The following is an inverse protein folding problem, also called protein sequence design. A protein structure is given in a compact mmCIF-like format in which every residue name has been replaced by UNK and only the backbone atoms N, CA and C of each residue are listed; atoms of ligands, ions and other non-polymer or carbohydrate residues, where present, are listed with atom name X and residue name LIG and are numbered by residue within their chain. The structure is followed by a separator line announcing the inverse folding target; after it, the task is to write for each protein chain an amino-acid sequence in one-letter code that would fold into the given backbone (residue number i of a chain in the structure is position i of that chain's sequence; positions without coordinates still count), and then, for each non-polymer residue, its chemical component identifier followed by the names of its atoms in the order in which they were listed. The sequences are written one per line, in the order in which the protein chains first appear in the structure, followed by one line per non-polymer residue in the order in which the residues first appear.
data_IF_927832519701
#
_entry.id   IF_927832519701
#
_cell.length_a   1.000
_cell.length_b   1.000
_cell.length_c   1.000
_cell.angle_alpha   90.00
_cell.angle_beta   90.00
_cell.angle_gamma   90.00
#
_symmetry.space_group_name_H-M   'P 1'
#
loop_
_entity.id
_entity.type
_entity.pdbx_description
1 polymer ?
2 polymer ?
#
loop_
_entity_poly.entity_id
_entity_poly.type
_entity_poly.pdbx_seq_one_letter_code
_entity_poly.pdbx_strand_id
2 'polyribonucleotide' 'GAA' ?
#
# COMPACT_ATOMS: atom_id res chain seq x y z
N UNK A 3 1.00 -8.71 9.60
CA UNK A 3 0.53 -8.78 8.22
C UNK A 3 1.51 -8.14 7.24
N UNK A 4 1.31 -8.41 5.95
CA UNK A 4 0.21 -9.27 5.50
C UNK A 4 0.08 -10.70 6.09
N UNK A 5 1.05 -11.11 6.90
CA UNK A 5 0.80 -12.17 7.85
C UNK A 5 0.19 -13.36 7.11
N UNK A 6 -0.99 -13.78 7.54
CA UNK A 6 -1.71 -14.86 6.91
C UNK A 6 -0.96 -16.18 7.00
N UNK A 7 -0.79 -16.83 5.86
CA UNK A 7 -0.47 -18.26 5.86
C UNK A 7 0.66 -18.56 6.84
N UNK A 8 0.50 -19.66 7.57
CA UNK A 8 1.26 -19.91 8.79
C UNK A 8 2.46 -20.86 8.66
N UNK A 9 3.32 -20.82 9.68
CA UNK A 9 4.47 -21.72 9.79
C UNK A 9 4.02 -23.16 9.88
N UNK A 10 4.71 -24.03 9.15
CA UNK A 10 4.34 -25.43 9.08
C UNK A 10 4.96 -26.07 7.85
N UNK A 11 4.93 -27.39 7.80
CA UNK A 11 5.60 -28.02 6.70
C UNK A 11 7.00 -27.50 6.88
N UNK A 12 7.37 -26.69 5.88
CA UNK A 12 8.71 -26.19 5.59
C UNK A 12 9.34 -27.00 4.47
N UNK A 13 10.18 -26.37 3.64
CA UNK A 13 10.41 -24.92 3.65
C UNK A 13 11.01 -24.48 2.30
N UNK A 14 10.97 -23.18 2.00
CA UNK A 14 11.61 -22.68 0.80
C UNK A 14 13.02 -23.19 0.96
N UNK A 15 13.65 -23.65 -0.11
CA UNK A 15 14.86 -24.38 0.12
C UNK A 15 15.82 -23.44 0.84
N UNK A 16 15.80 -22.12 0.60
CA UNK A 16 16.66 -21.33 1.49
C UNK A 16 18.14 -21.44 1.09
N UNK A 17 18.38 -22.23 0.04
CA UNK A 17 19.64 -22.34 -0.66
C UNK A 17 19.54 -21.23 -1.66
N UNK A 18 18.33 -21.10 -2.19
CA UNK A 18 17.95 -19.98 -3.03
C UNK A 18 17.26 -18.79 -2.32
N UNK A 19 17.00 -18.85 -1.00
CA UNK A 19 16.21 -17.76 -0.43
C UNK A 19 16.93 -16.43 -0.54
N UNK A 20 18.17 -16.41 -0.11
CA UNK A 20 18.98 -15.21 -0.15
C UNK A 20 19.50 -14.89 -1.55
N UNK A 21 19.79 -15.89 -2.36
CA UNK A 21 20.35 -15.61 -3.67
C UNK A 21 19.35 -14.75 -4.44
N UNK A 22 18.07 -15.02 -4.19
CA UNK A 22 16.97 -14.57 -5.04
C UNK A 22 15.82 -13.82 -4.36
N UNK A 23 15.92 -13.65 -3.03
CA UNK A 23 14.84 -13.06 -2.23
C UNK A 23 15.20 -11.83 -1.39
N UNK A 24 16.09 -11.99 -0.40
CA UNK A 24 16.46 -10.85 0.46
C UNK A 24 17.43 -9.94 -0.29
N UNK A 25 18.02 -10.50 -1.34
CA UNK A 25 19.04 -9.80 -2.14
C UNK A 25 18.48 -8.49 -2.73
N UNK A 26 17.28 -8.58 -3.32
CA UNK A 26 16.57 -7.40 -3.79
C UNK A 26 15.13 -7.71 -4.17
N UNK A 27 14.34 -6.65 -4.31
CA UNK A 27 12.96 -6.77 -4.73
C UNK A 27 12.10 -7.41 -3.66
N UNK A 28 12.64 -7.46 -2.45
CA UNK A 28 12.00 -8.11 -1.32
C UNK A 28 12.49 -7.42 -0.05
N UNK A 29 11.56 -7.14 0.86
CA UNK A 29 11.79 -6.29 2.04
C UNK A 29 11.97 -4.84 1.60
N UNK A 30 12.96 -4.61 0.74
CA UNK A 30 13.21 -3.31 0.13
C UNK A 30 11.95 -2.70 -0.47
N UNK A 31 11.06 -3.56 -0.94
CA UNK A 31 9.96 -3.14 -1.80
C UNK A 31 8.62 -3.63 -1.22
N UNK A 32 7.58 -2.83 -1.42
CA UNK A 32 6.25 -3.09 -0.85
C UNK A 32 5.48 -4.18 -1.59
N UNK A 33 4.53 -4.79 -0.88
CA UNK A 33 3.46 -5.54 -1.52
C UNK A 33 2.17 -5.02 -0.96
N UNK A 34 1.22 -4.73 -1.85
CA UNK A 34 -0.09 -4.27 -1.43
C UNK A 34 -1.16 -5.27 -1.84
N UNK A 35 -1.97 -5.68 -0.86
CA UNK A 35 -3.06 -6.59 -1.15
C UNK A 35 -4.09 -5.91 -2.04
N UNK A 36 -4.54 -6.64 -3.05
CA UNK A 36 -5.65 -6.25 -3.90
C UNK A 36 -6.98 -6.41 -3.15
N UNK A 37 -7.99 -5.64 -3.56
CA UNK A 37 -9.27 -5.70 -2.93
C UNK A 37 -8.93 -5.11 -1.58
N UNK A 38 -7.67 -4.71 -1.39
CA UNK A 38 -7.28 -3.95 -0.20
C UNK A 38 -6.70 -2.59 -0.61
N UNK A 39 -6.16 -2.60 -1.82
CA UNK A 39 -5.62 -1.48 -2.55
C UNK A 39 -6.79 -0.72 -3.15
N UNK A 40 -7.79 -1.46 -3.60
CA UNK A 40 -8.90 -0.86 -4.32
C UNK A 40 -9.72 0.10 -3.45
N UNK A 41 -9.88 -0.21 -2.17
CA UNK A 41 -10.66 0.65 -1.28
C UNK A 41 -9.81 1.78 -0.70
N UNK A 42 -8.51 1.55 -0.62
CA UNK A 42 -7.61 2.60 -0.19
C UNK A 42 -7.72 3.71 -1.22
N UNK A 43 -7.79 3.31 -2.48
CA UNK A 43 -7.67 4.25 -3.58
C UNK A 43 -8.81 5.24 -3.49
N UNK A 44 -9.97 4.72 -3.12
CA UNK A 44 -11.16 5.54 -2.99
C UNK A 44 -11.10 6.27 -1.66
N UNK A 45 -10.27 5.78 -0.76
CA UNK A 45 -10.03 6.46 0.50
C UNK A 45 -9.41 7.81 0.18
N UNK A 46 -8.53 7.82 -0.81
CA UNK A 46 -7.84 9.03 -1.23
C UNK A 46 -8.70 9.85 -2.18
N UNK A 47 -9.85 9.30 -2.57
CA UNK A 47 -10.56 9.81 -3.74
C UNK A 47 -10.99 11.30 -3.72
N UNK A 48 -11.79 11.72 -2.73
CA UNK A 48 -11.94 11.07 -1.44
C UNK A 48 -11.54 11.88 -0.20
N UNK A 49 -11.32 13.18 -0.36
CA UNK A 49 -10.72 14.03 0.66
C UNK A 49 -11.05 15.47 0.28
N UNK A 50 -11.38 16.35 1.22
CA UNK A 50 -11.57 17.72 0.76
C UNK A 50 -10.34 18.56 1.07
N UNK A 51 -9.97 19.42 0.13
CA UNK A 51 -8.85 20.31 0.36
C UNK A 51 -9.36 21.73 0.47
N UNK A 52 -9.29 22.28 1.67
CA UNK A 52 -8.98 21.48 2.83
C UNK A 52 -9.63 22.00 4.09
N UNK A 53 -10.02 21.07 4.95
CA UNK A 53 -10.14 21.32 6.38
C UNK A 53 -9.28 20.25 7.04
N UNK A 54 -8.44 20.64 8.01
CA UNK A 54 -7.53 19.70 8.66
C UNK A 54 -8.26 18.44 9.12
N UNK A 55 -7.56 17.32 9.23
CA UNK A 55 -8.22 16.11 9.69
C UNK A 55 -9.03 15.53 8.54
N UNK A 56 -9.01 16.25 7.41
CA UNK A 56 -9.42 15.69 6.14
C UNK A 56 -8.16 15.58 5.29
N UNK A 57 -7.05 16.03 5.87
CA UNK A 57 -5.74 15.86 5.28
C UNK A 57 -4.87 15.01 6.19
N UNK A 58 -5.41 14.67 7.35
CA UNK A 58 -4.64 13.98 8.36
C UNK A 58 -4.81 12.53 8.01
N UNK A 59 -5.59 12.31 6.95
CA UNK A 59 -6.05 10.95 6.66
C UNK A 59 -5.14 10.25 5.67
N UNK A 60 -4.78 11.01 4.65
CA UNK A 60 -3.71 10.69 3.72
C UNK A 60 -2.51 10.19 4.49
N UNK A 61 -1.99 11.04 5.36
CA UNK A 61 -0.81 10.71 6.15
C UNK A 61 -0.99 9.37 6.86
N UNK A 62 -2.15 9.14 7.45
CA UNK A 62 -2.36 7.93 8.24
C UNK A 62 -2.52 6.69 7.37
N UNK A 63 -3.44 6.72 6.41
CA UNK A 63 -3.79 5.53 5.63
C UNK A 63 -2.60 4.87 4.93
N UNK A 64 -1.54 5.63 4.66
CA UNK A 64 -0.32 5.05 4.10
C UNK A 64 0.25 4.02 5.07
N UNK A 65 0.10 4.31 6.36
CA UNK A 65 0.34 3.33 7.41
C UNK A 65 -0.95 2.56 7.64
N UNK A 66 -0.87 1.28 7.97
CA UNK A 66 -2.08 0.53 8.34
C UNK A 66 -2.93 -0.01 7.18
N UNK A 67 -2.56 0.31 5.94
CA UNK A 67 -2.98 -0.45 4.78
C UNK A 67 -1.78 -1.34 4.64
N UNK A 68 -1.79 -2.50 5.28
CA UNK A 68 -0.51 -3.11 5.57
C UNK A 68 0.13 -3.79 4.36
N UNK A 69 1.41 -3.50 4.24
CA UNK A 69 2.11 -3.45 2.97
C UNK A 69 3.46 -4.15 3.01
N UNK A 70 3.42 -5.49 3.06
CA UNK A 70 4.62 -6.31 3.18
C UNK A 70 4.46 -7.68 2.49
N UNK A 71 5.58 -8.34 2.25
CA UNK A 71 5.56 -9.60 1.52
C UNK A 71 4.76 -10.67 2.25
N UNK A 72 3.97 -11.39 1.47
CA UNK A 72 3.16 -12.52 1.93
C UNK A 72 3.88 -13.76 2.44
N UNK A 73 5.21 -13.81 2.40
CA UNK A 73 5.88 -15.00 2.89
C UNK A 73 7.22 -14.73 3.56
N UNK A 74 7.55 -15.57 4.53
CA UNK A 74 8.92 -15.69 5.00
C UNK A 74 9.22 -17.16 5.20
N UNK A 75 10.29 -17.64 4.59
CA UNK A 75 10.73 -18.96 4.93
C UNK A 75 11.00 -18.70 6.39
N UNK A 76 10.48 -19.57 7.24
CA UNK A 76 9.76 -20.77 6.80
C UNK A 76 8.46 -20.67 5.96
N UNK A 77 7.57 -19.73 6.28
CA UNK A 77 6.16 -19.73 5.82
C UNK A 77 5.88 -19.58 4.30
N UNK A 78 4.78 -20.19 3.83
CA UNK A 78 4.43 -20.18 2.40
C UNK A 78 3.87 -18.85 1.84
N UNK A 79 4.01 -18.63 0.53
CA UNK A 79 3.38 -17.51 -0.13
C UNK A 79 1.87 -17.71 0.01
N UNK A 80 1.16 -16.62 0.27
CA UNK A 80 -0.28 -16.68 0.53
C UNK A 80 -1.00 -17.48 -0.55
N UNK A 81 -1.86 -18.42 -0.13
CA UNK A 81 -2.40 -19.40 -1.05
C UNK A 81 -3.88 -19.68 -0.91
N UNK A 82 -4.37 -20.67 -1.67
CA UNK A 82 -5.78 -21.03 -1.67
C UNK A 82 -6.11 -22.08 -0.60
N UNK A 83 -7.25 -21.91 0.06
CA UNK A 83 -7.67 -22.86 1.07
C UNK A 83 -8.83 -23.67 0.53
N UNK A 84 -8.65 -24.98 0.51
CA UNK A 84 -9.69 -25.89 0.07
C UNK A 84 -9.58 -26.25 -1.40
N UNK A 85 -10.35 -27.26 -1.80
CA UNK A 85 -10.44 -27.72 -3.19
C UNK A 85 -11.43 -26.90 -4.04
N UNK A 86 -11.31 -27.01 -5.36
CA UNK A 86 -12.23 -26.34 -6.28
C UNK A 86 -13.61 -27.00 -6.33
N UNK A 87 -14.62 -26.21 -6.68
CA UNK A 87 -15.97 -26.72 -6.90
C UNK A 87 -16.87 -26.91 -5.70
N UNK A 88 -16.44 -26.39 -4.54
CA UNK A 88 -17.12 -26.61 -3.26
C UNK A 88 -17.42 -25.32 -2.47
N UNK A 89 -18.38 -25.43 -1.55
CA UNK A 89 -18.96 -24.26 -0.88
C UNK A 89 -17.89 -23.52 -0.10
N UNK A 90 -17.00 -24.26 0.54
CA UNK A 90 -15.85 -23.63 1.16
C UNK A 90 -14.72 -23.66 0.14
N UNK A 91 -14.41 -22.49 -0.42
CA UNK A 91 -13.32 -22.34 -1.38
C UNK A 91 -12.49 -21.10 -1.05
N UNK A 92 -13.08 -19.92 -1.25
CA UNK A 92 -12.51 -18.68 -0.73
C UNK A 92 -11.08 -18.55 -1.20
N UNK A 93 -10.86 -18.96 -2.44
CA UNK A 93 -9.52 -19.21 -3.00
C UNK A 93 -8.53 -18.05 -3.18
N UNK A 94 -9.01 -16.91 -3.65
CA UNK A 94 -8.16 -15.93 -4.28
C UNK A 94 -7.54 -15.00 -3.27
N UNK A 95 -6.26 -15.19 -2.99
CA UNK A 95 -5.52 -14.17 -2.25
C UNK A 95 -4.72 -13.35 -3.25
N UNK A 96 -4.83 -12.03 -3.34
CA UNK A 96 -4.14 -11.33 -4.46
C UNK A 96 -3.13 -10.22 -4.08
N UNK A 97 -2.09 -9.95 -4.89
CA UNK A 97 -1.14 -8.94 -4.43
C UNK A 97 -0.61 -8.03 -5.53
N UNK A 98 -0.67 -6.73 -5.29
CA UNK A 98 -0.05 -5.74 -6.16
C UNK A 98 1.39 -5.50 -5.75
N UNK A 99 2.31 -5.77 -6.66
CA UNK A 99 3.69 -5.38 -6.47
C UNK A 99 3.83 -3.88 -6.70
N UNK A 100 4.40 -3.17 -5.74
CA UNK A 100 4.56 -1.73 -5.88
C UNK A 100 5.99 -1.41 -6.29
N UNK A 101 6.14 -0.71 -7.41
CA UNK A 101 7.46 -0.34 -7.89
C UNK A 101 8.17 0.58 -6.89
N UNK A 102 9.49 0.66 -6.99
CA UNK A 102 10.21 1.59 -6.17
C UNK A 102 9.62 2.93 -6.58
N UNK A 103 9.20 3.01 -7.84
CA UNK A 103 8.80 4.29 -8.40
C UNK A 103 7.57 4.76 -7.67
N UNK A 104 6.59 3.87 -7.57
CA UNK A 104 5.30 4.13 -6.94
C UNK A 104 5.42 4.65 -5.51
N UNK A 105 6.22 3.99 -4.70
CA UNK A 105 6.28 4.33 -3.29
C UNK A 105 6.72 5.78 -3.17
N UNK A 106 7.71 6.16 -3.98
CA UNK A 106 8.30 7.49 -3.88
C UNK A 106 7.22 8.50 -4.21
N UNK A 107 6.43 8.15 -5.21
CA UNK A 107 5.22 8.89 -5.57
C UNK A 107 4.17 8.89 -4.46
N UNK A 108 4.00 7.74 -3.81
CA UNK A 108 3.01 7.59 -2.76
C UNK A 108 3.29 8.51 -1.58
N UNK A 109 4.56 8.63 -1.20
CA UNK A 109 4.95 9.60 -0.19
C UNK A 109 4.75 11.01 -0.69
N UNK A 110 4.74 11.17 -2.01
CA UNK A 110 4.56 12.48 -2.61
C UNK A 110 3.21 13.01 -2.17
N UNK A 111 2.22 12.12 -2.11
CA UNK A 111 0.90 12.50 -1.62
C UNK A 111 0.95 12.76 -0.13
N UNK A 112 1.85 11.98 0.47
CA UNK A 112 2.03 11.91 1.89
C UNK A 112 2.39 13.32 2.26
N UNK A 113 3.15 14.02 1.43
CA UNK A 113 3.37 15.38 1.90
C UNK A 113 3.05 16.36 0.79
N UNK A 114 2.11 15.95 -0.05
CA UNK A 114 1.22 16.89 -0.71
C UNK A 114 0.32 17.67 0.30
N UNK A 115 -0.12 16.99 1.36
CA UNK A 115 -1.30 17.32 2.16
C UNK A 115 -0.88 18.17 3.35
N UNK A 116 0.42 18.12 3.64
CA UNK A 116 1.06 18.97 4.64
C UNK A 116 1.54 20.30 4.08
N UNK A 117 1.01 21.38 4.63
CA UNK A 117 1.47 22.72 4.32
C UNK A 117 1.61 23.49 5.62
N UNK A 118 2.73 24.18 5.79
CA UNK A 118 2.86 25.10 6.94
C UNK A 118 1.91 26.30 6.83
N UNK A 119 1.00 26.49 7.79
CA UNK A 119 -0.18 27.37 7.60
C UNK A 119 -0.54 28.27 8.79
N UNK A 120 -1.33 29.33 8.56
CA UNK A 120 -1.55 30.29 9.65
C UNK A 120 -2.76 30.04 10.55
N UNK A 121 -3.38 28.88 10.44
CA UNK A 121 -4.80 28.78 10.63
C UNK A 121 -5.03 29.38 11.99
N UNK A 122 -3.94 29.43 12.74
CA UNK A 122 -3.96 29.82 14.14
C UNK A 122 -3.96 31.32 14.18
N UNK A 123 -4.89 31.85 13.38
CA UNK A 123 -5.40 33.20 13.49
C UNK A 123 -6.92 33.20 13.76
N UNK A 124 -7.54 32.02 13.78
CA UNK A 124 -8.98 31.92 13.98
C UNK A 124 -9.22 32.31 15.42
N UNK A 125 -8.28 31.84 16.22
CA UNK A 125 -8.23 31.99 17.67
C UNK A 125 -7.99 33.40 18.22
N UNK A 126 -7.05 34.21 17.72
CA UNK A 126 -6.80 35.57 18.33
C UNK A 126 -7.78 36.82 18.25
N UNK A 127 -8.23 37.14 17.03
CA UNK A 127 -9.27 38.08 16.59
C UNK A 127 -10.65 37.46 16.39
N UNK A 128 -10.74 36.28 15.77
CA UNK A 128 -12.07 35.59 15.77
C UNK A 128 -12.76 35.10 17.10
N UNK A 129 -11.95 34.49 17.96
CA UNK A 129 -12.35 34.16 19.31
C UNK A 129 -11.93 35.29 20.25
N UNK A 130 -11.11 36.29 19.84
CA UNK A 130 -10.77 37.48 20.74
C UNK A 130 -10.46 38.90 20.10
N UNK A 131 -10.49 40.06 20.82
CA UNK A 131 -10.19 41.28 20.08
C UNK A 131 -10.17 42.49 21.00
N UNK A 148 -8.75 38.84 10.24
CA UNK A 148 -9.35 38.99 8.91
C UNK A 148 -9.48 37.64 8.21
N UNK A 149 -9.37 37.64 6.89
CA UNK A 149 -9.66 36.45 6.10
C UNK A 149 -8.49 35.47 5.94
N UNK A 150 -8.83 34.19 5.90
CA UNK A 150 -7.89 33.13 5.52
C UNK A 150 -7.65 33.14 4.00
N UNK A 151 -6.50 32.63 3.56
CA UNK A 151 -6.20 32.59 2.13
C UNK A 151 -5.66 31.24 1.68
N UNK A 152 -5.90 30.91 0.41
CA UNK A 152 -5.76 29.51 -0.03
C UNK A 152 -4.80 29.12 -1.16
N UNK A 153 -4.03 30.05 -1.72
CA UNK A 153 -3.27 29.72 -2.91
C UNK A 153 -2.27 28.57 -2.67
N UNK A 154 -1.66 28.53 -1.50
CA UNK A 154 -0.79 27.41 -1.13
C UNK A 154 -1.57 26.09 -1.07
N UNK A 155 -2.77 26.15 -0.51
CA UNK A 155 -3.66 25.00 -0.42
C UNK A 155 -4.06 24.47 -1.80
N UNK A 156 -4.29 25.39 -2.73
CA UNK A 156 -5.00 25.10 -3.97
C UNK A 156 -4.04 24.59 -5.04
N UNK A 157 -2.84 25.16 -5.09
CA UNK A 157 -1.82 24.64 -5.99
C UNK A 157 -1.25 23.35 -5.42
N UNK A 158 -1.66 23.00 -4.21
CA UNK A 158 -1.43 21.66 -3.71
C UNK A 158 -2.65 20.82 -3.99
N UNK A 159 -3.81 21.46 -4.03
CA UNK A 159 -5.06 20.76 -4.32
C UNK A 159 -5.05 20.18 -5.73
N UNK A 160 -4.51 20.94 -6.67
CA UNK A 160 -4.50 20.54 -8.07
C UNK A 160 -3.33 19.65 -8.37
N UNK A 161 -2.19 19.96 -7.76
CA UNK A 161 -1.04 19.07 -7.80
C UNK A 161 -1.55 17.70 -7.41
N UNK A 162 -2.36 17.67 -6.36
CA UNK A 162 -2.98 16.44 -5.88
C UNK A 162 -3.77 15.74 -6.98
N UNK A 163 -4.55 16.49 -7.74
CA UNK A 163 -5.43 15.87 -8.70
C UNK A 163 -4.57 15.05 -9.64
N UNK A 164 -3.38 15.57 -9.94
CA UNK A 164 -2.53 14.94 -10.93
C UNK A 164 -1.75 13.77 -10.38
N UNK A 165 -1.19 13.93 -9.19
CA UNK A 165 -0.41 12.86 -8.57
C UNK A 165 -1.28 11.64 -8.34
N UNK A 166 -2.51 11.87 -7.91
CA UNK A 166 -3.48 10.80 -7.71
C UNK A 166 -3.90 10.08 -8.99
N UNK A 167 -4.06 10.82 -10.09
CA UNK A 167 -4.53 10.22 -11.34
C UNK A 167 -3.67 9.05 -11.79
N UNK A 168 -2.35 9.21 -11.72
CA UNK A 168 -1.43 8.20 -12.23
C UNK A 168 -1.49 6.91 -11.43
N UNK A 169 -1.80 7.00 -10.13
CA UNK A 169 -1.89 5.82 -9.29
C UNK A 169 -2.99 4.86 -9.74
N UNK A 170 -4.14 5.41 -10.12
CA UNK A 170 -5.23 4.62 -10.69
C UNK A 170 -4.93 4.15 -12.11
N UNK A 171 -4.33 5.04 -12.89
CA UNK A 171 -4.10 4.84 -14.30
C UNK A 171 -3.17 3.65 -14.53
N UNK A 172 -1.97 3.76 -13.98
CA UNK A 172 -0.94 2.77 -14.20
C UNK A 172 -1.27 1.43 -13.55
N UNK A 173 -1.27 0.39 -14.37
CA UNK A 173 -1.47 -0.96 -13.88
C UNK A 173 -0.23 -1.42 -13.14
N UNK A 174 -0.45 -2.16 -12.05
CA UNK A 174 0.62 -2.75 -11.24
C UNK A 174 0.51 -4.28 -11.22
N UNK A 175 1.65 -4.97 -11.34
CA UNK A 175 1.65 -6.43 -11.53
C UNK A 175 0.95 -7.23 -10.43
N UNK A 176 0.01 -8.09 -10.82
CA UNK A 176 -0.63 -8.98 -9.87
C UNK A 176 0.21 -10.24 -9.66
N UNK A 177 0.25 -10.71 -8.42
CA UNK A 177 1.04 -11.87 -8.04
C UNK A 177 0.21 -12.90 -7.31
N UNK A 178 0.59 -14.17 -7.47
CA UNK A 178 0.01 -15.32 -6.76
C UNK A 178 1.03 -16.48 -6.77
N UNK A 179 0.76 -17.52 -5.99
CA UNK A 179 1.69 -18.63 -5.87
C UNK A 179 1.94 -19.29 -7.22
N UNK A 180 0.90 -19.43 -8.04
CA UNK A 180 1.09 -20.05 -9.34
C UNK A 180 2.14 -19.18 -9.99
N UNK A 181 2.02 -17.89 -9.71
CA UNK A 181 2.94 -16.85 -10.22
C UNK A 181 4.21 -16.46 -9.40
N UNK A 182 4.12 -16.16 -8.09
CA UNK A 182 5.36 -15.85 -7.37
C UNK A 182 6.37 -17.01 -7.38
N UNK A 183 5.84 -18.22 -7.57
CA UNK A 183 6.63 -19.46 -7.72
C UNK A 183 7.41 -19.64 -9.04
N UNK A 184 6.69 -19.43 -10.14
CA UNK A 184 7.27 -19.33 -11.47
C UNK A 184 8.16 -18.10 -11.58
N UNK A 185 7.75 -17.00 -10.96
CA UNK A 185 8.41 -15.70 -11.16
C UNK A 185 9.87 -15.69 -10.72
N UNK A 186 10.15 -16.31 -9.58
CA UNK A 186 11.53 -16.50 -9.11
C UNK A 186 11.70 -17.99 -8.85
N UNK A 187 12.81 -18.59 -9.26
CA UNK A 187 12.83 -20.03 -9.28
C UNK A 187 13.01 -20.52 -7.86
N UNK A 188 11.95 -20.39 -7.06
CA UNK A 188 12.00 -20.80 -5.65
C UNK A 188 10.90 -21.81 -5.34
N UNK A 189 11.23 -22.88 -4.62
CA UNK A 189 10.24 -23.92 -4.38
C UNK A 189 10.31 -24.51 -2.98
N UNK A 190 9.15 -25.05 -2.64
CA UNK A 190 8.75 -25.30 -1.29
C UNK A 190 8.86 -26.77 -1.13
N UNK A 191 9.78 -27.14 -0.24
CA UNK A 191 10.05 -28.53 0.07
C UNK A 191 8.84 -29.17 0.74
N UNK A 192 8.59 -30.43 0.40
CA UNK A 192 7.47 -31.18 0.94
C UNK A 192 7.65 -31.45 2.43
N UNK A 193 8.71 -32.17 2.77
CA UNK A 193 8.99 -32.50 4.17
C UNK A 193 9.94 -31.49 4.81
#
# INVERSE_FOLDING_TARGET
MPNVSLTAKGGGHYIEDQWDTQVVEAGVFDDWWVHVEAWNKFLDNLRGINFSVASSRSQVAEYLAALDRDLPADVDRRFAGARGQIGSPNYLPAPKFFRLDKRTIAELTRLSRLTDQPHNNRDIELNRAKRATTNPSPPAQAPSENLTLRDVQPLKDSALHYQYVLIDLQSARLPVYTRKTFERELALEWIIPDAEEA
#
